data_IF_639016325599
#
_entry.id   IF_639016325599
#
_cell.length_a   1.000
_cell.length_b   1.000
_cell.length_c   1.000
_cell.angle_alpha   90.00
_cell.angle_beta   90.00
_cell.angle_gamma   90.00
#
_symmetry.space_group_name_H-M   'P 1'
#
loop_
_entity.id
_entity.type
_entity.pdbx_description
1 polymer ?
#
# COMPACT_ATOMS: atom_id res chain seq x y z
N UNK A 1 -16.81 5.97 -33.46
CA UNK A 1 -15.57 6.49 -32.79
C UNK A 1 -15.64 7.03 -31.73
N UNK A 2 -14.54 5.92 -31.03
CA UNK A 2 -14.55 6.55 -29.14
C UNK A 2 -14.18 8.00 -29.05
N UNK A 3 -15.02 8.81 -28.76
CA UNK A 3 -14.56 10.35 -28.52
C UNK A 3 -13.62 10.18 -27.15
N UNK A 4 -12.49 10.94 -27.68
CA UNK A 4 -11.10 11.26 -27.21
C UNK A 4 -11.72 12.58 -25.81
N UNK A 5 -11.88 11.79 -24.76
CA UNK A 5 -12.01 12.11 -23.36
C UNK A 5 -11.22 13.15 -23.20
N UNK A 6 -11.80 14.73 -23.38
CA UNK A 6 -11.27 15.48 -22.26
C UNK A 6 -10.52 15.39 -21.68
N UNK A 7 -9.16 15.54 -21.55
CA UNK A 7 -7.92 15.74 -20.31
C UNK A 7 -8.25 16.57 -19.19
N UNK A 8 -9.51 15.79 -18.35
CA UNK A 8 -9.21 16.25 -17.35
C UNK A 8 -8.09 16.95 -16.22
N UNK A 9 -8.16 17.91 -15.90
CA UNK A 9 -7.35 18.80 -15.17
C UNK A 9 -6.98 18.24 -13.68
N UNK A 10 -8.01 17.39 -13.16
CA UNK A 10 -7.71 16.65 -12.01
C UNK A 10 -6.45 15.63 -12.14
N UNK A 11 -5.94 15.46 -10.78
CA UNK A 11 -4.83 14.37 -10.26
C UNK A 11 -4.91 13.38 -10.66
N UNK A 12 -6.27 12.90 -10.38
CA UNK A 12 -6.73 11.07 -9.99
C UNK A 12 -8.20 11.17 -10.64
N UNK A 13 -8.24 10.28 -11.78
CA UNK A 13 -9.47 9.72 -12.80
C UNK A 13 -10.85 8.92 -12.06
N UNK A 14 -11.90 8.99 -12.33
CA UNK A 14 -12.75 9.04 -11.57
C UNK A 14 -12.87 7.49 -11.53
N UNK A 15 -12.47 6.58 -11.86
CA UNK A 15 -12.36 5.15 -11.93
C UNK A 15 -11.50 4.96 -10.82
N UNK A 16 -10.36 5.70 -10.08
CA UNK A 16 -9.22 5.44 -8.74
C UNK A 16 -10.62 6.22 -7.64
N UNK A 17 -10.85 7.18 -8.18
CA UNK A 17 -12.20 7.83 -6.68
C UNK A 17 -13.36 6.69 -6.49
N UNK A 18 -13.98 6.07 -7.57
CA UNK A 18 -14.82 5.09 -7.51
C UNK A 18 -14.13 3.79 -6.57
N UNK A 19 -13.16 3.27 -7.01
CA UNK A 19 -11.95 2.16 -6.13
C UNK A 19 -11.65 2.32 -5.04
N UNK A 20 -11.32 3.41 -4.53
CA UNK A 20 -11.19 4.03 -3.23
C UNK A 20 -12.48 4.33 -2.14
N UNK A 21 -13.73 4.94 -3.08
CA UNK A 21 -15.07 4.73 -2.37
C UNK A 21 -15.28 3.07 -1.89
N UNK A 22 -15.39 2.02 -3.11
CA UNK A 22 -15.55 1.28 -2.74
C UNK A 22 -15.18 0.64 -1.36
N UNK A 23 -13.64 0.93 -1.50
CA UNK A 23 -12.83 0.26 -0.38
C UNK A 23 -13.19 0.73 0.58
N UNK A 24 -13.13 2.28 0.63
CA UNK A 24 -13.55 2.78 1.96
C UNK A 24 -14.86 2.25 2.81
N UNK A 25 -16.14 2.35 1.81
CA UNK A 25 -17.24 1.36 2.05
C UNK A 25 -16.92 0.09 2.75
N UNK A 26 -16.54 -0.68 2.09
CA UNK A 26 -15.98 -1.70 3.05
C UNK A 26 -15.07 -1.83 4.01
N UNK A 27 -14.60 -0.74 4.43
CA UNK A 27 -13.87 -0.78 5.73
C UNK A 27 -14.75 -0.25 6.63
N UNK A 28 -15.57 0.80 6.16
CA UNK A 28 -16.85 1.09 7.37
C UNK A 28 -17.84 -0.41 7.80
N UNK A 29 -17.79 -1.05 7.00
CA UNK A 29 -18.79 -2.61 7.43
C UNK A 29 -17.91 -3.82 7.73
N UNK A 30 -16.47 -3.11 8.40
CA UNK A 30 -15.60 -4.14 9.02
C UNK A 30 -15.31 -5.18 8.26
N UNK A 31 -15.50 -5.41 6.88
CA UNK A 31 -15.35 -6.54 5.62
C UNK A 31 -13.99 -6.25 5.18
N UNK A 32 -13.04 -5.03 4.99
CA UNK A 32 -11.83 -4.86 4.55
C UNK A 32 -10.84 -5.65 5.40
N UNK A 33 -10.01 -6.42 4.43
CA UNK A 33 -8.44 -6.63 5.07
C UNK A 33 -7.34 -6.75 4.09
N UNK A 34 -6.77 -6.84 5.49
CA UNK A 34 -5.34 -6.66 4.09
C UNK A 34 -4.88 -8.11 3.66
N UNK A 35 -3.79 -8.05 2.18
CA UNK A 35 -3.36 -8.99 1.63
C UNK A 35 -2.84 -10.04 2.62
N UNK A 36 -1.60 -10.41 2.98
CA UNK A 36 -1.28 -11.52 3.12
C UNK A 36 -1.24 -11.87 4.40
N UNK A 37 -1.27 -10.82 5.18
CA UNK A 37 -1.65 -10.90 6.96
C UNK A 37 -3.22 -11.16 7.38
N UNK A 38 -4.61 -11.20 6.11
CA UNK A 38 -5.77 -11.07 6.27
C UNK A 38 -6.51 -10.17 7.32
N UNK A 39 -5.21 -9.81 8.26
CA UNK A 39 -6.06 -8.52 9.32
C UNK A 39 -7.00 -8.08 8.78
N UNK A 40 -7.89 -7.31 9.53
CA UNK A 40 -8.99 -6.84 9.37
C UNK A 40 -8.38 -4.79 9.09
N UNK A 41 -8.61 -4.32 7.94
CA UNK A 41 -8.31 -3.08 8.13
C UNK A 41 -8.62 -2.16 9.20
N UNK A 42 -7.87 -1.32 10.39
CA UNK A 42 -8.41 -0.54 11.02
C UNK A 42 -8.05 1.15 10.76
N UNK A 43 -7.18 1.28 9.66
CA UNK A 43 -7.41 3.11 9.12
C UNK A 43 -7.76 2.98 8.31
N UNK A 44 -8.45 4.32 7.77
CA UNK A 44 -8.61 5.31 7.36
C UNK A 44 -7.80 4.76 5.79
N UNK A 45 -6.33 5.51 6.65
CA UNK A 45 -4.78 5.57 5.35
C UNK A 45 -5.00 4.51 4.95
N UNK A 46 -5.11 3.52 5.29
CA UNK A 46 -4.73 2.10 4.83
C UNK A 46 -5.95 1.43 3.72
N UNK A 47 -6.82 1.83 4.17
CA UNK A 47 -8.19 1.47 3.10
C UNK A 47 -8.38 2.61 1.56
N UNK A 48 -7.43 3.52 2.02
CA UNK A 48 -7.68 4.47 1.07
C UNK A 48 -5.85 4.12 -0.14
N UNK A 49 -4.66 3.67 0.55
CA UNK A 49 -3.71 2.97 0.21
C UNK A 49 -4.13 1.72 -0.98
N UNK A 50 -4.78 0.83 -0.48
CA UNK A 50 -5.31 -0.62 -0.54
C UNK A 50 -6.10 0.01 -2.22
N UNK A 51 -7.36 1.10 -2.21
CA UNK A 51 -7.87 1.29 -3.11
C UNK A 51 -7.23 2.05 -4.50
N UNK A 52 -6.08 3.15 -4.04
CA UNK A 52 -5.05 3.37 -5.04
C UNK A 52 -3.95 2.75 -5.79
N UNK A 53 -3.63 1.98 -4.60
CA UNK A 53 -2.85 0.36 -5.26
C UNK A 53 -3.45 -0.28 -6.19
N UNK A 54 -5.03 -0.98 -6.44
CA UNK A 54 -5.92 -1.56 -6.76
C UNK A 54 -5.96 -0.45 -7.94
N UNK A 55 -6.30 0.55 -8.10
CA UNK A 55 -6.50 1.52 -9.18
C UNK A 55 -5.53 1.66 -10.02
N UNK A 56 -4.12 2.00 -9.69
CA UNK A 56 -2.72 1.35 -10.11
C UNK A 56 -3.04 0.53 -10.89
N UNK A 57 -3.06 -0.74 -10.44
CA UNK A 57 -3.15 -1.96 -10.99
C UNK A 57 -3.74 -2.02 -12.34
N UNK A 58 -5.13 -1.60 -12.22
CA UNK A 58 -6.42 -1.52 -12.78
C UNK A 58 -6.05 -0.40 -14.28
N UNK A 59 -4.85 0.14 -14.07
CA UNK A 59 -4.29 1.73 -15.40
C UNK A 59 -5.05 2.75 -15.52
N UNK A 60 -5.98 2.52 -14.13
CA UNK A 60 -6.62 4.46 -13.68
C UNK A 60 -5.61 5.26 -13.68
N UNK A 61 -5.97 6.50 -14.33
CA UNK A 61 -5.38 7.75 -13.62
C UNK A 61 -5.01 7.77 -12.51
N UNK A 62 -3.67 7.62 -11.60
CA UNK A 62 -3.27 8.07 -10.52
C UNK A 62 -1.90 8.10 -10.63
N UNK A 63 -1.31 9.13 -9.51
CA UNK A 63 -0.32 9.36 -9.90
C UNK A 63 0.85 8.18 -9.29
N UNK A 64 2.19 8.29 -9.86
CA UNK A 64 2.98 7.41 -9.53
C UNK A 64 3.40 7.84 -8.18
N UNK A 65 3.42 6.35 -7.44
CA UNK A 65 3.83 6.58 -5.98
C UNK A 65 5.11 7.57 -5.80
N UNK A 66 5.56 7.96 -4.67
CA UNK A 66 6.34 8.95 -4.39
C UNK A 66 7.27 8.47 -4.67
N UNK A 67 8.44 8.13 -5.33
CA UNK A 67 9.73 8.05 -5.24
C UNK A 67 10.15 7.49 -3.67
N UNK A 68 10.33 6.51 -3.39
CA UNK A 68 10.90 5.64 -2.46
C UNK A 68 12.28 6.21 -2.62
N UNK A 69 13.33 7.62 -2.16
CA UNK A 69 14.56 7.49 -1.42
C UNK A 69 14.81 6.14 -1.24
N UNK A 70 15.50 5.32 -1.78
CA UNK A 70 16.20 4.11 -1.20
C UNK A 70 16.67 4.42 0.22
N UNK A 71 16.33 4.63 1.59
CA UNK A 71 16.75 4.35 2.91
C UNK A 71 18.21 3.52 2.17
N UNK A 72 18.97 3.83 2.28
CA UNK A 72 20.63 3.10 2.01
C UNK A 72 20.43 2.43 3.26
N UNK A 73 20.39 0.91 2.64
CA UNK A 73 20.21 -0.22 3.97
C UNK A 73 21.88 -0.01 4.86
N UNK A 74 21.96 0.88 5.87
CA UNK A 74 22.89 0.87 6.62
C UNK A 74 23.22 -0.51 7.33
N UNK A 75 24.11 -1.44 6.74
CA UNK A 75 24.13 -3.17 7.47
C UNK A 75 24.64 -2.64 8.49
N UNK A 76 23.82 -2.30 9.52
CA UNK A 76 24.39 -3.18 11.22
C UNK A 76 24.77 -4.53 11.01
N UNK A 77 26.22 -4.56 10.94
CA UNK A 77 27.29 -5.46 11.46
C UNK A 77 26.50 -6.38 12.45
N UNK A 78 25.58 -7.80 12.59
CA UNK A 78 25.24 -8.36 13.23
C UNK A 78 26.56 -8.76 14.11
N UNK A 79 26.95 -8.48 14.98
CA UNK A 79 27.59 -8.91 15.59
C UNK A 79 27.19 -10.21 16.64
N UNK A 80 27.85 -11.14 15.77
CA UNK A 80 27.24 -12.77 16.24
C UNK A 80 27.48 -12.98 17.92
N UNK A 81 26.89 -13.08 18.31
CA UNK A 81 26.66 -13.74 19.87
C UNK A 81 27.47 -14.35 19.96
N UNK A 82 28.70 -14.59 20.62
CA UNK A 82 29.57 -15.16 21.33
C UNK A 82 29.04 -16.67 21.73
N UNK A 83 28.78 -17.57 21.41
CA UNK A 83 28.85 -18.93 22.01
C UNK A 83 29.48 -18.92 23.11
N UNK A 84 29.05 -18.50 24.16
CA UNK A 84 29.69 -18.78 25.54
C UNK A 84 29.33 -20.16 26.23
N UNK A 85 29.99 -21.39 25.28
CA UNK A 85 29.55 -22.77 26.04
C UNK A 85 31.12 -22.96 26.76
N UNK A 86 30.43 -23.14 28.27
CA UNK A 86 31.75 -23.76 29.30
C UNK A 86 31.70 -23.62 30.60
N UNK A 87 30.88 -24.31 31.17
CA UNK A 87 31.40 -25.16 32.51
C UNK A 87 30.68 -24.72 33.69
N UNK A 88 30.68 -25.24 34.83
CA UNK A 88 30.47 -26.66 35.09
C UNK A 88 29.36 -27.30 36.10
N UNK A 89 29.43 -28.96 36.08
CA UNK A 89 29.78 -29.42 37.38
C UNK A 89 28.34 -29.47 38.24
#
# INVERSE_FOLDING_TARGET
MPTKKKASSRKYGTAASKSVEREMRAMKKGKLKSGRSKKKVTSRKQAIAIGLSEARKAGAKVPSPPKKKSAKKKSTKKKSSAKKSSKAA
#
